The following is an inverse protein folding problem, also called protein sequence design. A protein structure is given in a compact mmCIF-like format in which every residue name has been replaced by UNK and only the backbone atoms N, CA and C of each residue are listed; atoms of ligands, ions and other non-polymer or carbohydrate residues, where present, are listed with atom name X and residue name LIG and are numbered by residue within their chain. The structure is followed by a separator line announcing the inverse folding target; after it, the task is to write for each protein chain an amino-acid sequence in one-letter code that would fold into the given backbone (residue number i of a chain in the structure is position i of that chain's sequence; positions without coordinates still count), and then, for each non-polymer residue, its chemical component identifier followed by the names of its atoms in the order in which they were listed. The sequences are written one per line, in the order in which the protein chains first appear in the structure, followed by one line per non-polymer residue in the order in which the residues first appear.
data_IF_013852482257
#
_entry.id   IF_013852482257
#
_cell.length_a   1.000
_cell.length_b   1.000
_cell.length_c   1.000
_cell.angle_alpha   90.00
_cell.angle_beta   90.00
_cell.angle_gamma   90.00
#
_symmetry.space_group_name_H-M   'P 1'
#
loop_
_entity.id
_entity.type
_entity.pdbx_description
1 polymer ?
#
# COMPACT_ATOMS: atom_id res chain seq x y z
N UNK A 1 -3.65 -0.17 19.47
CA UNK A 1 -3.33 0.80 18.23
C UNK A 1 -3.78 0.08 17.25
N UNK A 2 -4.44 1.11 16.47
CA UNK A 2 -4.66 0.64 15.65
C UNK A 2 -3.96 1.77 14.15
N UNK A 3 -4.20 1.40 13.08
CA UNK A 3 -3.40 1.76 11.75
C UNK A 3 -3.28 3.14 11.97
N UNK A 4 -4.37 4.15 11.48
CA UNK A 4 -4.43 5.52 12.08
C UNK A 4 -4.17 5.88 13.25
N UNK A 5 -4.03 5.44 13.76
CA UNK A 5 -2.79 6.04 15.26
C UNK A 5 -1.45 6.13 15.27
N UNK A 6 -1.25 4.92 14.02
CA UNK A 6 0.37 5.04 13.81
C UNK A 6 0.65 5.69 13.02
N UNK A 7 -0.10 6.29 12.15
CA UNK A 7 -0.08 7.30 11.29
C UNK A 7 -0.03 8.41 11.59
N UNK A 8 -1.02 9.09 12.62
CA UNK A 8 -0.74 10.34 13.25
C UNK A 8 1.01 10.39 14.15
N UNK A 9 1.37 9.01 14.56
CA UNK A 9 2.35 8.91 15.68
C UNK A 9 3.67 9.58 14.65
N UNK A 10 3.99 8.55 13.39
CA UNK A 10 4.69 8.84 11.86
C UNK A 10 4.38 10.37 11.54
N UNK A 11 3.56 10.97 11.27
CA UNK A 11 2.93 12.51 10.82
C UNK A 11 3.22 13.53 11.75
N UNK A 12 3.54 13.54 13.39
CA UNK A 12 3.57 14.08 14.27
C UNK A 12 4.63 14.03 15.72
N UNK A 13 4.97 12.76 15.46
CA UNK A 13 6.18 12.69 16.42
C UNK A 13 5.50 12.04 17.74
N UNK A 14 3.95 12.01 18.33
CA UNK A 14 3.79 11.88 19.73
C UNK A 14 2.13 11.29 19.14
N UNK A 15 2.17 10.93 20.18
CA UNK A 15 0.68 10.19 20.59
C UNK A 15 -0.24 11.07 20.57
N UNK A 16 -1.82 10.76 19.69
CA UNK A 16 -2.69 11.98 19.84
C UNK A 16 -3.25 11.90 21.24
N UNK A 17 -3.63 12.82 21.43
CA UNK A 17 -5.17 12.69 22.72
C UNK A 17 -5.97 12.31 21.59
N UNK A 18 -7.48 12.10 22.57
CA UNK A 18 -8.89 11.36 21.71
C UNK A 18 -9.35 12.50 20.99
N UNK A 19 -9.65 13.52 21.33
CA UNK A 19 -10.07 14.78 20.75
C UNK A 19 -8.86 14.72 19.18
N UNK A 20 -7.80 14.83 19.36
CA UNK A 20 -6.72 14.64 17.97
C UNK A 20 -7.24 13.40 16.94
N UNK A 21 -6.87 12.74 17.64
CA UNK A 21 -7.46 11.28 17.17
C UNK A 21 -8.74 11.16 16.45
N UNK A 22 -9.80 11.59 17.27
CA UNK A 22 -10.86 11.96 16.60
C UNK A 22 -11.15 12.66 15.21
N UNK A 23 -10.60 13.88 15.53
CA UNK A 23 -10.10 14.35 14.21
C UNK A 23 -9.88 14.52 13.18
N UNK A 24 -8.55 13.72 13.53
CA UNK A 24 -7.29 12.80 12.54
C UNK A 24 -7.99 12.15 11.62
N UNK A 25 -8.77 10.87 12.29
CA UNK A 25 -9.62 10.03 11.62
C UNK A 25 -11.02 10.26 11.09
N UNK A 26 -11.28 11.42 11.38
CA UNK A 26 -12.76 12.18 10.31
C UNK A 26 -12.22 13.00 9.76
N UNK A 27 -10.90 13.45 9.54
CA UNK A 27 -10.80 13.85 8.60
C UNK A 27 -9.81 12.71 7.19
N UNK A 28 -9.43 11.97 7.83
CA UNK A 28 -8.88 10.61 6.64
C UNK A 28 -10.32 10.26 6.50
N UNK A 29 -11.27 9.82 7.38
CA UNK A 29 -12.51 9.05 6.23
C UNK A 29 -13.44 9.62 5.59
N UNK A 30 -13.19 11.09 5.53
CA UNK A 30 -14.31 12.37 4.89
C UNK A 30 -13.29 12.43 3.34
N UNK A 31 -11.87 12.33 3.19
CA UNK A 31 -11.91 12.21 1.79
C UNK A 31 -10.82 10.99 1.50
N UNK A 32 -11.53 10.30 1.73
CA UNK A 32 -11.09 8.46 0.48
C UNK A 32 -11.87 8.62 -0.50
N UNK A 33 -12.56 9.44 -1.00
CA UNK A 33 -13.37 9.16 -2.20
C UNK A 33 -12.14 10.31 -3.29
N UNK A 34 -12.17 9.55 -4.38
CA UNK A 34 -10.79 10.11 -5.90
C UNK A 34 -12.04 10.85 -6.25
N UNK A 35 -11.64 12.22 -7.13
CA UNK A 35 -12.29 12.65 -8.04
C UNK A 35 -12.73 12.01 -9.23
N UNK A 36 -13.97 12.07 -9.66
CA UNK A 36 -14.45 11.00 -10.67
C UNK A 36 -13.39 11.05 -11.90
N UNK A 37 -13.39 11.75 -12.61
CA UNK A 37 -12.46 11.57 -13.65
C UNK A 37 -11.25 10.93 -13.07
N UNK A 38 -10.40 11.16 -12.27
CA UNK A 38 -9.39 9.23 -12.06
C UNK A 38 -10.23 8.45 -12.34
N UNK A 39 -11.20 8.26 -12.40
CA UNK A 39 -11.87 6.51 -12.23
C UNK A 39 -11.87 6.44 -14.35
N UNK A 40 -11.68 7.24 -14.73
CA UNK A 40 -11.20 7.08 -16.74
C UNK A 40 -9.67 6.91 -16.67
N UNK A 41 -8.68 7.04 -15.41
CA UNK A 41 -7.40 7.06 -15.77
C UNK A 41 -7.08 5.54 -16.14
N UNK A 42 -7.57 4.56 -15.22
CA UNK A 42 -7.95 3.22 -14.80
C UNK A 42 -8.13 2.66 -16.43
N UNK A 43 -9.24 3.00 -17.09
CA UNK A 43 -9.78 2.26 -18.31
C UNK A 43 -9.04 2.63 -19.63
N UNK A 44 -7.44 3.68 -19.37
CA UNK A 44 -6.36 3.76 -20.35
C UNK A 44 -5.29 2.68 -19.77
N UNK A 45 -5.56 1.94 -18.71
CA UNK A 45 -3.93 0.74 -18.87
C UNK A 45 -4.82 -0.54 -19.60
N UNK A 46 -4.16 -1.34 -19.33
CA UNK A 46 -4.25 -2.54 -19.96
C UNK A 46 -4.79 -3.52 -18.85
N UNK A 47 -6.06 -4.17 -18.84
CA UNK A 47 -6.21 -4.57 -17.25
C UNK A 47 -5.71 -5.58 -16.82
N UNK A 48 -4.84 -5.90 -17.76
CA UNK A 48 -3.73 -7.49 -17.32
C UNK A 48 -2.04 -6.14 -16.85
N UNK A 49 -2.43 -5.00 -16.60
CA UNK A 49 -0.64 -4.55 -16.32
C UNK A 49 -1.06 -4.88 -15.06
N UNK A 50 0.74 -4.30 -14.76
CA UNK A 50 0.83 -4.82 -13.12
C UNK A 50 0.48 -3.41 -12.10
N UNK A 51 -0.06 -3.78 -10.98
CA UNK A 51 -0.93 -2.74 -10.12
C UNK A 51 -0.17 -2.15 -9.89
N UNK A 52 1.06 -2.15 -9.49
CA UNK A 52 2.41 -1.26 -9.01
C UNK A 52 2.48 -0.38 -10.34
N UNK A 53 2.22 -0.52 -11.70
CA UNK A 53 2.10 0.23 -12.42
C UNK A 53 1.43 1.18 -12.63
N UNK A 54 -0.08 0.82 -12.61
CA UNK A 54 -1.36 0.95 -12.17
C UNK A 54 -1.15 2.13 -11.13
N UNK A 55 -0.70 1.93 -10.09
CA UNK A 55 -0.79 2.80 -9.15
C UNK A 55 0.32 4.15 -8.84
N UNK A 56 1.17 3.62 -9.55
CA UNK A 56 2.59 4.61 -9.71
C UNK A 56 1.90 5.70 -10.86
N UNK A 57 1.38 5.46 -11.87
CA UNK A 57 0.62 6.71 -13.56
C UNK A 57 -0.66 7.14 -12.16
N UNK A 58 -1.67 6.68 -11.45
CA UNK A 58 -2.90 7.27 -10.82
C UNK A 58 -1.93 8.20 -9.89
N UNK A 59 -1.50 7.51 -9.03
CA UNK A 59 -0.40 8.48 -7.42
C UNK A 59 -0.20 9.73 -8.22
N UNK A 60 0.38 9.77 -9.16
CA UNK A 60 1.51 11.02 -9.63
C UNK A 60 0.24 12.00 -10.59
N UNK A 61 -0.77 11.05 -10.99
CA UNK A 61 -2.06 11.87 -11.92
C UNK A 61 -2.37 12.85 -10.62
N UNK A 62 -2.48 12.56 -9.79
CA UNK A 62 -3.40 13.42 -8.40
C UNK A 62 -2.83 15.05 -8.34
N UNK A 63 -1.83 15.04 -8.81
CA UNK A 63 -1.02 16.47 -9.12
C UNK A 63 -2.06 17.49 -9.58
N UNK A 64 -2.49 16.63 -10.67
CA UNK A 64 -3.47 17.14 -11.95
C UNK A 64 -4.55 17.75 -11.14
N UNK A 65 -5.24 17.27 -10.14
CA UNK A 65 -6.16 17.53 -9.79
C UNK A 65 -6.14 18.31 -8.25
N UNK A 66 -4.80 18.61 -7.73
CA UNK A 66 -5.06 18.86 -6.22
C UNK A 66 -3.89 19.80 -6.59
N UNK A 67 -4.29 21.18 -7.29
CA UNK A 67 -3.06 22.63 -7.18
C UNK A 67 -2.73 23.16 -5.95
N UNK A 68 -4.20 23.14 -4.88
CA UNK A 68 -3.98 23.31 -3.84
C UNK A 68 -2.84 23.17 -2.57
N UNK A 69 -1.96 21.99 -2.69
CA UNK A 69 -0.91 21.17 -2.50
C UNK A 69 0.09 20.61 -2.80
N UNK A 70 0.45 21.48 -4.09
CA UNK A 70 1.44 20.94 -4.52
C UNK A 70 3.78 21.47 -3.83
N UNK A 71 2.97 22.51 -3.42
CA UNK A 71 4.08 23.24 -2.93
C UNK A 71 5.07 22.41 -1.75
N UNK A 72 6.02 22.11 -1.28
CA UNK A 72 6.97 21.03 -0.67
C UNK A 72 6.80 21.78 0.98
N UNK A 73 7.66 22.97 -0.02
CA UNK A 73 8.27 23.85 1.08
C UNK A 73 6.79 24.42 1.93
N UNK A 74 5.77 24.30 2.03
CA UNK A 74 4.31 24.92 2.51
C UNK A 74 4.38 24.36 3.38
N UNK A 75 4.63 23.99 5.26
CA UNK A 75 4.04 23.40 5.68
C UNK A 75 2.51 22.88 5.50
N UNK A 76 1.35 23.54 4.98
CA UNK A 76 0.19 23.62 5.04
C UNK A 76 -0.14 22.82 3.58
N UNK A 77 0.36 23.08 2.57
CA UNK A 77 0.45 22.07 1.23
C UNK A 77 0.94 20.40 1.55
N UNK A 78 2.03 20.27 2.63
CA UNK A 78 2.29 19.31 2.73
C UNK A 78 1.61 18.27 3.87
N UNK A 79 0.54 19.01 4.74
CA UNK A 79 -0.35 18.57 5.37
C UNK A 79 -1.04 17.57 4.21
N UNK A 80 -2.12 18.75 3.87
CA UNK A 80 -3.27 18.58 2.76
C UNK A 80 -2.63 17.44 2.47
N UNK A 81 -1.40 17.02 1.40
CA UNK A 81 -0.99 16.22 0.46
C UNK A 81 -0.73 14.85 1.06
N UNK A 82 -0.57 14.55 2.68
CA UNK A 82 -0.22 13.60 3.49
C UNK A 82 -1.67 13.17 3.59
N UNK A 83 -3.00 13.78 4.19
CA UNK A 83 -4.19 13.39 4.13
C UNK A 83 -4.68 13.15 3.12
N UNK A 84 -4.63 13.84 1.65
CA UNK A 84 -5.02 12.70 0.86
C UNK A 84 -4.49 11.50 0.27
N UNK A 85 -3.22 11.57 0.39
CA UNK A 85 -2.42 10.92 -0.08
C UNK A 85 -3.14 9.66 1.01
N UNK A 86 -2.90 9.22 2.20
CA UNK A 86 -3.39 8.39 3.15
C UNK A 86 -5.01 8.30 3.08
N UNK A 87 -5.63 9.09 2.40
CA UNK A 87 -7.25 8.81 2.39
C UNK A 87 -7.28 8.30 1.39
N UNK A 88 -6.56 8.57 0.18
CA UNK A 88 -6.86 7.89 -1.34
C UNK A 88 -6.64 6.89 -1.76
N UNK A 89 -5.46 6.49 -0.93
CA UNK A 89 -4.07 5.49 -1.35
C UNK A 89 -5.23 3.77 -1.53
N UNK A 90 -6.07 3.29 -0.03
CA UNK A 90 -6.59 2.44 -0.80
C UNK A 90 -8.06 2.30 -1.50
N UNK A 91 -8.59 3.49 -1.98
CA UNK A 91 -9.40 3.56 -2.72
C UNK A 91 -9.13 3.05 -3.87
N UNK A 92 -8.23 3.83 -4.30
CA UNK A 92 -7.20 3.96 -5.85
C UNK A 92 -6.63 1.92 -6.13
N UNK A 93 -6.05 1.58 -4.98
CA UNK A 93 -5.69 0.09 -4.84
C UNK A 93 -7.23 -0.60 -4.81
N UNK A 94 -7.94 -0.51 -4.60
CA UNK A 94 -9.16 -0.97 -4.50
C UNK A 94 -9.69 -1.35 -5.75
N UNK A 95 -10.01 0.29 -6.73
CA UNK A 95 -9.96 0.43 -8.02
C UNK A 95 -9.54 -0.06 -8.58
N UNK A 96 -8.00 -0.65 -8.80
CA UNK A 96 -7.10 -1.19 -9.46
C UNK A 96 -7.22 -2.74 -9.75
N UNK A 97 -7.65 -3.00 -7.98
CA UNK A 97 -7.96 -4.39 -8.42
C UNK A 97 -9.27 -4.77 -8.58
N UNK A 98 -10.14 -3.90 -9.16
CA UNK A 98 -11.42 -4.08 -9.31
C UNK A 98 -11.83 -3.98 -10.77
N UNK A 99 -10.78 -3.62 -11.18
CA UNK A 99 -10.48 -2.81 -12.45
C UNK A 99 -9.50 -4.44 -13.34
N UNK A 100 -8.54 -4.61 -13.03
CA UNK A 100 -8.32 -6.02 -13.21
C UNK A 100 -9.27 -7.27 -13.80
N UNK A 101 -9.65 -7.11 -12.34
CA UNK A 101 -10.85 -8.29 -12.62
C UNK A 101 -12.11 -7.79 -13.63
N UNK A 102 -12.07 -7.21 -13.96
CA UNK A 102 -13.83 -6.53 -14.71
C UNK A 102 -14.97 -6.13 -13.93
N UNK A 103 -14.70 -5.98 -12.84
CA UNK A 103 -16.01 -5.94 -11.82
C UNK A 103 -15.77 -4.35 -11.54
N UNK A 104 -17.58 -4.09 -11.73
CA UNK A 104 -17.55 -2.21 -10.96
C UNK A 104 -16.30 -1.99 -10.20
N UNK A 105 -16.26 -0.21 -10.07
CA UNK A 105 -16.09 0.10 -8.68
C UNK A 105 -16.91 0.14 -7.62
N UNK A 106 -16.20 -0.01 -6.42
CA UNK A 106 -16.91 0.08 -5.08
C UNK A 106 -16.30 1.09 -4.62
N UNK A 107 -17.50 2.48 -4.20
CA UNK A 107 -16.55 3.85 -3.24
C UNK A 107 -16.87 3.62 -2.07
N UNK A 108 -15.66 4.09 -1.38
CA UNK A 108 -15.60 4.52 0.11
C UNK A 108 -16.86 4.57 1.13
N UNK A 109 -17.16 4.12 2.06
CA UNK A 109 -17.90 4.30 2.90
C UNK A 109 -17.26 4.96 4.29
N UNK A 110 -18.25 6.10 4.64
CA UNK A 110 -17.61 6.76 6.16
C UNK A 110 -18.03 5.95 7.24
N UNK A 111 -19.28 5.03 7.40
CA UNK A 111 -19.33 3.81 8.61
C UNK A 111 -18.37 2.88 8.79
N UNK A 112 -17.09 2.90 8.14
CA UNK A 112 -16.35 1.59 8.27
C UNK A 112 -15.03 2.10 9.27
N UNK A 113 -14.30 1.17 9.29
CA UNK A 113 -13.18 1.71 9.58
C UNK A 113 -11.78 1.55 8.20
N UNK A 114 -10.90 2.31 8.47
CA UNK A 114 -9.89 2.33 7.31
C UNK A 114 -9.62 1.01 6.50
N UNK A 115 -9.38 -0.13 7.36
CA UNK A 115 -9.21 -1.42 6.96
C UNK A 115 -10.04 -2.46 6.44
N UNK A 116 -11.21 -1.83 7.08
CA UNK A 116 -12.61 -2.73 7.12
C UNK A 116 -13.26 -2.07 5.54
N UNK A 117 -13.33 -0.44 4.87
CA UNK A 117 -13.16 -0.01 4.18
C UNK A 117 -12.85 -0.30 2.66
N UNK A 118 -10.98 -0.64 3.10
CA UNK A 118 -10.00 -1.06 1.92
C UNK A 118 -11.23 -2.44 1.77
N UNK A 119 -11.54 -3.60 2.48
CA UNK A 119 -11.70 -4.77 2.14
C UNK A 119 -13.02 -4.68 1.53
N UNK A 120 -14.38 -3.92 2.16
CA UNK A 120 -15.38 -3.41 1.34
C UNK A 120 -14.78 -3.43 0.00
N UNK A 121 -14.19 -2.50 -0.22
CA UNK A 121 -13.75 -1.80 -1.57
C UNK A 121 -13.28 -2.78 -2.19
N UNK A 122 -12.51 -3.45 -1.81
CA UNK A 122 -12.07 -4.89 -2.54
C UNK A 122 -12.89 -6.15 -3.19
N UNK A 123 -13.77 -5.93 -1.98
CA UNK A 123 -14.73 -7.67 -2.14
C UNK A 123 -15.80 -7.66 -2.35
N UNK A 124 -16.38 -6.32 -2.22
CA UNK A 124 -17.86 -6.49 -2.23
C UNK A 124 -18.47 -6.46 -3.80
N UNK A 125 -19.36 -6.71 -4.00
CA UNK A 125 -19.93 -7.11 -5.15
C UNK A 125 -21.68 -5.85 -5.63
N UNK A 126 -21.93 -5.54 -5.99
CA UNK A 126 -23.19 -4.68 -6.02
C UNK A 126 -24.77 -5.74 -6.66
N UNK A 127 -24.28 -6.78 -6.33
CA UNK A 127 -25.44 -8.17 -6.98
C UNK A 127 -25.58 -9.02 -5.53
N UNK A 128 -24.98 -8.82 -4.56
CA UNK A 128 -25.44 -9.15 -2.31
C UNK A 128 -24.55 -7.94 -1.72
N UNK A 129 -25.42 -8.32 -0.27
CA UNK A 129 -24.39 -7.76 0.26
C UNK A 129 -23.11 -8.15 1.28
N UNK A 130 -22.10 -6.57 1.89
CA UNK A 130 -21.05 -7.26 1.89
C UNK A 130 -21.10 -7.43 3.25
N UNK A 131 -20.46 -8.02 4.09
CA UNK A 131 -20.06 -7.72 5.69
C UNK A 131 -18.82 -8.22 5.95
N UNK A 132 -17.71 -6.89 6.40
CA UNK A 132 -16.84 -7.08 6.47
C UNK A 132 -16.87 -7.88 7.87
N UNK A 133 -15.54 -9.13 7.79
CA UNK A 133 -15.21 -10.16 8.56
C UNK A 133 -14.74 -9.48 9.39
N UNK A 134 -14.33 -8.93 10.83
CA UNK A 134 -13.92 -8.84 12.03
C UNK A 134 -12.68 -9.29 12.07
N UNK A 135 -12.15 -10.48 11.77
CA UNK A 135 -11.03 -11.21 12.14
C UNK A 135 -9.96 -10.71 10.95
N UNK A 136 -10.23 -10.83 9.15
CA UNK A 136 -9.96 -9.87 8.29
C UNK A 136 -9.39 -8.59 8.45
N UNK A 137 -10.42 -7.61 8.95
CA UNK A 137 -10.51 -6.71 9.20
C UNK A 137 -9.29 -6.03 10.51
N UNK A 138 -9.03 -6.73 11.07
CA UNK A 138 -8.11 -6.73 12.12
C UNK A 138 -6.47 -7.21 11.77
N UNK A 139 -6.55 -8.25 11.13
CA UNK A 139 -5.67 -8.62 10.15
C UNK A 139 -5.20 -7.88 9.28
N UNK A 140 -6.03 -7.23 8.48
CA UNK A 140 -5.73 -5.77 7.55
C UNK A 140 -4.69 -5.05 8.34
N UNK A 141 -5.63 -4.31 9.49
CA UNK A 141 -4.74 -3.40 10.08
C UNK A 141 -3.43 -3.49 10.72
N UNK A 142 -3.10 -4.34 10.54
CA UNK A 142 -1.87 -4.98 11.48
C UNK A 142 -1.10 -5.05 10.61
N UNK A 143 -1.66 -5.85 9.55
CA UNK A 143 -0.48 -5.43 8.08
C UNK A 143 0.03 -4.49 8.08
N UNK A 144 -1.34 -3.59 7.75
CA UNK A 144 -0.81 -1.85 7.26
C UNK A 144 0.16 -1.37 8.64
N UNK A 145 0.16 -1.64 10.07
CA UNK A 145 0.91 -0.86 10.65
C UNK A 145 2.18 -1.52 10.49
N UNK A 146 2.49 -3.03 10.63
CA UNK A 146 3.71 -3.91 10.19
C UNK A 146 4.18 -3.38 8.71
N UNK A 147 4.06 -2.44 8.01
CA UNK A 147 4.32 -1.86 6.80
C UNK A 147 4.38 -0.43 7.21
N UNK A 148 4.15 0.26 7.89
CA UNK A 148 4.07 1.87 8.08
C UNK A 148 5.38 2.68 7.92
N UNK A 149 6.36 1.48 8.90
CA UNK A 149 7.71 2.18 9.12
C UNK A 149 8.95 1.24 8.78
N UNK A 150 9.74 0.97 8.40
CA UNK A 150 10.47 0.34 8.50
C UNK A 150 12.24 0.70 8.47
N UNK A 151 12.08 2.12 8.88
CA UNK A 151 13.86 2.95 9.01
C UNK A 151 13.85 3.40 7.47
N UNK A 152 14.78 3.81 7.00
CA UNK A 152 15.05 4.32 5.86
C UNK A 152 15.39 3.30 4.45
N UNK A 153 14.30 2.88 3.85
CA UNK A 153 14.19 2.17 2.82
C UNK A 153 14.28 2.46 1.64
N UNK A 154 14.92 1.88 0.44
CA UNK A 154 15.06 2.32 -0.58
C UNK A 154 13.83 2.68 -1.06
N UNK A 155 12.34 2.96 -0.84
CA UNK A 155 11.39 3.66 -1.58
C UNK A 155 11.45 5.33 -0.42
N UNK A 156 11.31 5.12 0.68
CA UNK A 156 11.90 6.37 1.72
C UNK A 156 12.74 7.11 0.92
N UNK A 157 13.99 6.64 0.50
CA UNK A 157 14.95 7.16 -0.07
C UNK A 157 14.98 8.36 -1.10
N UNK A 158 14.06 7.18 -2.55
CA UNK A 158 13.65 7.39 -2.99
C UNK A 158 12.67 9.18 -3.07
N UNK A 159 11.65 9.24 -2.28
CA UNK A 159 10.68 9.52 -1.79
C UNK A 159 11.66 10.90 -1.47
N UNK A 160 12.29 11.02 -0.62
CA UNK A 160 13.04 12.06 0.40
C UNK A 160 14.36 12.75 -1.27
N UNK A 161 14.91 11.84 -1.59
CA UNK A 161 15.95 12.87 -3.65
C UNK A 161 14.71 13.16 -3.96
N UNK A 162 13.58 12.52 -4.37
CA UNK A 162 12.71 13.31 -4.87
C UNK A 162 12.26 14.95 -4.59
N UNK A 163 11.67 15.15 -3.52
CA UNK A 163 11.04 16.10 -2.37
C UNK A 163 12.43 16.56 -2.51
N UNK A 164 14.04 16.53 -2.32
CA UNK A 164 14.64 17.83 -2.33
C UNK A 164 14.83 18.55 -3.31
N UNK A 165 14.33 18.13 -4.78
CA UNK A 165 14.29 18.54 -6.16
C UNK A 165 13.15 19.69 -5.63
N UNK A 166 12.49 19.90 -4.77
CA UNK A 166 10.91 20.47 -4.77
C UNK A 166 9.85 20.05 -5.69
N UNK A 167 9.87 18.75 -5.95
CA UNK A 167 9.16 17.81 -6.58
C UNK A 167 7.83 17.84 -5.92
N UNK A 168 6.45 18.04 -6.21
CA UNK A 168 5.39 18.21 -5.23
C UNK A 168 5.06 16.57 -5.12
N UNK A 169 4.17 16.19 -3.47
CA UNK A 169 4.52 15.26 -2.69
C UNK A 169 3.69 14.74 -3.48
N UNK A 170 2.40 14.60 -4.47
CA UNK A 170 2.24 13.44 -5.10
C UNK A 170 3.34 12.14 -5.83
N UNK A 171 4.32 13.35 -6.76
CA UNK A 171 5.08 12.86 -7.29
C UNK A 171 5.92 12.39 -6.68
N UNK A 172 6.18 12.63 -5.68
CA UNK A 172 7.51 12.06 -4.79
C UNK A 172 6.42 10.39 -4.54
N UNK A 173 5.90 10.10 -3.89
CA UNK A 173 4.72 8.90 -3.31
C UNK A 173 5.32 8.26 -4.53
N UNK A 174 4.47 9.06 -5.89
CA UNK A 174 4.91 7.64 -7.22
C UNK A 174 6.18 7.42 -7.38
N UNK A 175 7.12 8.23 -7.34
CA UNK A 175 8.50 7.55 -7.56
C UNK A 175 8.95 6.58 -6.30
N UNK A 176 8.36 7.14 -4.98
CA UNK A 176 8.45 5.85 -4.10
C UNK A 176 7.74 4.54 -4.80
N UNK A 177 6.69 5.00 -5.06
CA UNK A 177 5.84 3.42 -5.34
C UNK A 177 6.92 2.72 -6.51
N UNK A 178 7.51 3.69 -7.32
CA UNK A 178 8.27 2.66 -8.34
C UNK A 178 9.43 1.81 -7.54
N UNK A 179 9.74 2.85 -6.99
CA UNK A 179 11.14 2.30 -6.01
C UNK A 179 10.53 1.02 -5.44
N UNK A 180 9.36 1.12 -4.45
CA UNK A 180 9.05 -0.45 -3.91
C UNK A 180 8.80 -1.38 -4.89
N UNK A 181 7.89 -1.17 -6.62
CA UNK A 181 7.94 -2.31 -7.08
C UNK A 181 8.94 -2.77 -7.62
N UNK A 182 10.54 -2.43 -7.60
CA UNK A 182 11.64 -3.30 -7.99
C UNK A 182 11.87 -4.23 -6.75
N UNK A 183 12.47 -5.65 -7.42
CA UNK A 183 12.46 -6.60 -7.68
C UNK A 183 13.76 -6.78 -6.29
N UNK A 184 14.49 -5.80 -5.60
CA UNK A 184 15.29 -6.14 -4.83
C UNK A 184 14.41 -5.09 -3.46
N UNK A 185 13.40 -4.60 -3.57
CA UNK A 185 12.64 -4.16 -2.54
C UNK A 185 10.99 -5.08 -2.17
N UNK A 186 9.82 -4.22 -2.56
CA UNK A 186 8.52 -4.71 -2.51
C UNK A 186 7.82 -6.16 -3.34
N UNK A 187 9.04 -5.91 -4.74
CA UNK A 187 8.69 -6.85 -5.57
C UNK A 187 9.38 -8.39 -5.22
N UNK A 188 10.17 -8.41 -4.10
CA UNK A 188 10.36 -9.48 -3.67
C UNK A 188 9.15 -10.13 -2.38
N UNK A 189 8.00 -9.77 -2.30
CA UNK A 189 7.08 -10.39 -1.72
C UNK A 189 6.42 -10.62 -2.51
N UNK A 190 6.31 -10.43 -4.30
CA UNK A 190 5.88 -11.23 -5.43
C UNK A 190 6.46 -12.51 -5.83
N UNK A 191 7.43 -11.92 -5.82
CA UNK A 191 8.86 -13.39 -5.91
C UNK A 191 8.83 -14.34 -4.86
N UNK A 192 8.51 -14.06 -3.69
CA UNK A 192 7.80 -15.51 -2.61
C UNK A 192 6.61 -16.26 -3.19
N UNK A 193 6.02 -15.13 -3.31
CA UNK A 193 4.52 -15.97 -3.86
C UNK A 193 4.40 -16.30 -4.87
N UNK A 194 4.80 -16.20 -6.12
CA UNK A 194 5.36 -16.75 -7.32
C UNK A 194 6.08 -18.08 -6.74
N UNK A 195 7.03 -18.19 -5.76
CA UNK A 195 7.81 -19.41 -5.40
C UNK A 195 7.15 -20.34 -4.83
N UNK A 196 6.06 -20.09 -3.96
CA UNK A 196 5.29 -20.51 -3.38
C UNK A 196 3.96 -21.59 -3.90
N UNK A 197 3.35 -20.64 -5.07
CA UNK A 197 2.70 -21.18 -6.81
C UNK A 197 3.03 -22.30 -6.91
N UNK A 198 4.91 -21.97 -7.39
CA UNK A 198 5.36 -22.83 -7.56
C UNK A 198 5.61 -24.29 -7.20
N UNK A 199 6.40 -24.34 -5.99
CA UNK A 199 6.05 -25.19 -5.43
C UNK A 199 4.91 -25.71 -5.12
N UNK A 200 3.58 -25.32 -5.21
CA UNK A 200 2.35 -25.40 -4.86
C UNK A 200 1.92 -26.92 -4.34
N UNK A 201 2.62 -27.31 -3.00
CA UNK A 201 2.70 -28.35 -2.30
C UNK A 201 3.42 -28.99 -1.38
N UNK A 202 2.70 -29.00 -0.09
CA UNK A 202 4.24 -29.05 1.05
C UNK A 202 4.75 -30.67 0.62
N UNK A 203 4.15 -31.49 -0.37
CA UNK A 203 4.79 -32.76 -0.70
C UNK A 203 6.27 -32.35 -1.54
N UNK A 204 6.16 -31.15 -2.34
CA UNK A 204 7.10 -31.26 -3.49
C UNK A 204 8.38 -30.02 -2.41
N UNK A 205 7.95 -30.05 -0.80
CA UNK A 205 9.50 -29.03 -0.37
C UNK A 205 10.69 -29.70 -0.52
N UNK A 206 10.82 -31.08 -0.11
CA UNK A 206 11.96 -31.63 -0.33
C UNK A 206 12.65 -31.65 -1.39
N UNK A 207 12.42 -31.21 -2.42
CA UNK A 207 12.88 -31.08 -3.79
C UNK A 207 13.52 -29.59 -4.07
N UNK A 208 12.09 -28.83 -3.83
CA UNK A 208 12.52 -27.26 -3.78
C UNK A 208 13.46 -26.95 -3.07
N UNK A 209 13.97 -27.68 -1.69
CA UNK A 209 14.99 -27.14 -0.74
C UNK A 209 16.36 -27.78 -1.04
N UNK A 210 16.35 -28.59 -1.90
CA UNK A 210 17.67 -29.74 -2.50
C UNK A 210 17.60 -28.79 -3.75
N UNK A 211 16.88 -28.09 -3.91
CA UNK A 211 17.18 -27.19 -5.91
C UNK A 211 18.02 -26.22 -4.93
N UNK A 212 17.78 -25.17 -3.77
CA UNK A 212 18.12 -24.47 -3.68
C UNK A 212 19.59 -24.49 -2.65
N UNK A 213 19.90 -25.60 -2.36
CA UNK A 213 21.28 -25.97 -2.02
C UNK A 213 22.03 -26.21 -3.02
N UNK A 214 21.79 -26.78 -4.16
CA UNK A 214 22.35 -26.81 -4.92
C UNK A 214 22.87 -25.60 -5.91
N UNK A 215 24.33 -25.39 -6.41
CA UNK A 215 25.16 -23.81 -6.23
C UNK A 215 24.89 -24.29 -8.21
N UNK A 216 24.51 -24.84 -8.41
CA UNK A 216 24.41 -25.30 -10.37
C UNK A 216 22.79 -25.18 -11.06
N UNK A 217 21.90 -25.52 -9.78
CA UNK A 217 20.46 -24.86 -10.08
C UNK A 217 20.29 -23.22 -9.86
N UNK A 218 19.42 -22.81 -10.73
CA UNK A 218 18.93 -21.88 -10.93
C UNK A 218 17.87 -21.21 -9.37
N UNK A 219 17.48 -21.96 -9.14
CA UNK A 219 15.73 -22.12 -7.93
C UNK A 219 16.77 -21.16 -7.10
N UNK A 220 16.16 -19.80 -6.25
CA UNK A 220 16.77 -19.70 -5.64
C UNK A 220 15.32 -19.76 -4.75
N UNK A 221 15.70 -19.48 -3.24
CA UNK A 221 14.33 -19.58 -1.78
C UNK A 221 14.00 -17.66 -2.06
N UNK A 222 12.82 -17.42 -2.41
CA UNK A 222 12.95 -16.31 -2.45
C UNK A 222 12.14 -15.66 -0.52
N UNK A 223 12.30 -14.85 -0.51
CA UNK A 223 11.51 -14.53 1.43
C UNK A 223 12.51 -15.02 2.50
N UNK A 224 13.48 -15.23 2.24
CA UNK A 224 15.01 -15.74 2.61
C UNK A 224 16.17 -14.91 2.80
N UNK A 225 16.93 -14.64 3.56
CA UNK A 225 18.16 -13.69 3.44
C UNK A 225 17.91 -12.34 4.18
N UNK A 226 17.39 -11.73 4.32
CA UNK A 226 17.19 -10.53 4.91
C UNK A 226 18.63 -9.34 5.10
N UNK A 227 18.82 -8.20 4.66
CA UNK A 227 20.30 -7.57 4.68
C UNK A 227 20.08 -7.30 6.34
N UNK A 228 19.51 -7.28 7.30
CA UNK A 228 19.07 -6.43 8.56
C UNK A 228 19.17 -7.23 9.27
N UNK A 229 18.23 -8.47 9.39
CA UNK A 229 17.88 -9.53 10.02
C UNK A 229 18.83 -10.92 9.77
N UNK A 230 19.37 -11.39 10.66
CA UNK A 230 20.23 -12.00 10.58
C UNK A 230 19.90 -13.29 11.39
N UNK A 231 19.04 -13.54 11.97
CA UNK A 231 17.68 -14.79 12.05
C UNK A 231 16.56 -14.61 11.95
N UNK A 232 15.34 -14.07 11.91
CA UNK A 232 14.18 -13.81 11.56
C UNK A 232 13.64 -12.22 11.78
N UNK A 233 12.77 -11.96 10.90
CA UNK A 233 12.49 -10.16 11.56
C UNK A 233 10.86 -10.38 12.06
N UNK A 234 11.38 -9.80 13.20
CA UNK A 234 10.41 -9.65 14.46
C UNK A 234 8.97 -9.45 14.37
N UNK A 235 8.72 -8.62 13.06
CA UNK A 235 7.13 -9.30 12.11
C UNK A 235 6.52 -10.33 11.78
N UNK A 236 7.18 -10.81 11.95
CA UNK A 236 6.88 -12.59 11.81
C UNK A 236 5.60 -13.08 12.59
N UNK A 237 6.34 -12.69 13.95
CA UNK A 237 5.90 -13.12 15.22
C UNK A 237 4.35 -12.66 15.09
N UNK A 238 3.99 -11.43 14.46
CA UNK A 238 2.90 -10.44 14.94
C UNK A 238 2.13 -11.44 13.85
N UNK A 239 2.69 -11.68 12.32
CA UNK A 239 1.82 -12.42 11.08
C UNK A 239 1.44 -13.46 11.39
#
# INVERSE_FOLDING_TARGET
SNYLEVCYILLNGEKPTQEQYDEFKTTVTRHTMIHEQITRLFHAFRRDSHPMAVMCGITGALAAFYHDSLDVNNPRHREIAAFRLLSKMPTMAAMCYKYSIGQPFVYPRNDLSYAGNFLNMMFSTPCEPYEVNPILERAMDRILILHADHEQNASTSTVRTAGSSGANPFACIAAGIASLWGPAHGGANEAALKMLEEISSVKHIPEFVRRAKDKNDSFRLMGFGHRVYKNYDPRATVM
#
